data_IF_266059695325
#
_entry.id   IF_266059695325
#
_cell.length_a   1.000
_cell.length_b   1.000
_cell.length_c   1.000
_cell.angle_alpha   90.00
_cell.angle_beta   90.00
_cell.angle_gamma   90.00
#
_symmetry.space_group_name_H-M   'P 1'
#
loop_
_entity.id
_entity.type
_entity.pdbx_description
1 polymer ?
#
# COMPACT_ATOMS: atom_id res chain seq x y z
N UNK A 1 1.47 -18.28 3.08
CA UNK A 1 0.70 -17.50 2.36
C UNK A 1 -1.07 -16.97 3.49
N UNK A 2 -0.34 -15.27 3.46
CA UNK A 2 -1.19 -14.66 4.07
C UNK A 2 -2.21 -14.38 3.79
N UNK A 3 -3.40 -14.65 4.91
CA UNK A 3 -4.78 -15.03 4.04
C UNK A 3 -5.07 -13.26 4.99
N UNK A 4 -6.01 -12.89 4.34
CA UNK A 4 -6.90 -11.19 4.66
C UNK A 4 -7.27 -11.21 6.20
N UNK A 5 -7.37 -12.66 6.34
CA UNK A 5 -7.94 -12.47 7.82
C UNK A 5 -7.25 -12.73 9.16
N UNK A 6 -5.70 -13.12 8.49
CA UNK A 6 -4.81 -13.89 9.82
C UNK A 6 -3.79 -12.37 10.09
N UNK A 7 -3.97 -12.84 11.55
CA UNK A 7 -3.47 -11.56 12.22
C UNK A 7 -1.74 -11.71 12.03
N UNK A 8 -1.20 -10.77 11.76
CA UNK A 8 0.26 -10.56 11.46
C UNK A 8 1.03 -9.45 12.15
N UNK A 9 1.98 -9.78 12.24
CA UNK A 9 2.67 -8.06 12.03
C UNK A 9 3.19 -7.82 10.36
N UNK A 10 2.66 -6.82 10.41
CA UNK A 10 3.45 -5.94 8.65
C UNK A 10 4.02 -5.40 8.83
N UNK A 11 5.18 -5.22 7.75
CA UNK A 11 6.07 -3.85 7.64
C UNK A 11 5.38 -3.28 6.21
N UNK A 12 4.98 -1.91 6.49
CA UNK A 12 4.54 -1.29 5.61
C UNK A 12 6.00 -0.18 5.16
N UNK A 13 6.11 -0.44 3.98
CA UNK A 13 6.99 0.45 3.10
C UNK A 13 6.45 1.62 1.99
N UNK A 14 6.55 2.81 2.53
CA UNK A 14 6.48 3.97 1.58
C UNK A 14 7.43 4.25 0.30
N UNK A 15 8.79 3.35 0.06
CA UNK A 15 9.62 3.68 -0.99
C UNK A 15 10.02 4.77 -0.68
N UNK A 16 10.26 5.73 0.36
CA UNK A 16 10.83 6.88 0.13
C UNK A 16 11.77 6.55 1.65
N UNK A 17 12.13 5.50 2.42
CA UNK A 17 13.46 5.31 3.10
C UNK A 17 12.80 6.10 4.44
N UNK A 18 11.63 7.14 4.43
CA UNK A 18 10.90 7.72 5.62
C UNK A 18 9.53 7.45 6.07
N UNK A 19 9.04 7.34 6.95
CA UNK A 19 7.41 6.92 7.33
C UNK A 19 7.03 5.78 7.34
N UNK A 20 8.02 4.88 7.36
CA UNK A 20 7.66 2.76 6.90
C UNK A 20 7.48 3.38 8.62
N UNK A 21 6.32 2.20 8.73
CA UNK A 21 6.22 1.35 10.14
C UNK A 21 5.44 0.12 10.42
N UNK A 22 5.48 -0.31 11.42
CA UNK A 22 5.04 -1.44 11.70
C UNK A 22 3.53 -1.86 12.44
N UNK A 23 2.48 -2.52 11.87
CA UNK A 23 1.43 -2.87 12.31
C UNK A 23 0.74 -4.20 12.38
N UNK A 24 0.33 -4.24 13.82
CA UNK A 24 0.14 -6.03 14.32
C UNK A 24 -1.50 -6.08 13.96
N UNK A 25 -2.14 -6.48 13.44
CA UNK A 25 -3.56 -6.82 12.68
C UNK A 25 -4.12 -7.63 11.93
N UNK A 26 -4.36 -8.08 10.70
CA UNK A 26 -5.03 -8.28 9.50
C UNK A 26 -4.43 -7.44 8.41
N UNK A 27 -4.06 -7.92 7.41
CA UNK A 27 -3.40 -7.71 6.28
C UNK A 27 -4.31 -6.28 5.61
N UNK A 28 -5.88 -6.35 5.56
CA UNK A 28 -7.01 -5.35 5.31
C UNK A 28 -6.48 -4.57 6.35
N UNK A 29 -6.37 -4.37 7.75
CA UNK A 29 -6.37 -3.39 8.48
C UNK A 29 -5.23 -2.29 8.35
N UNK A 30 -3.94 -3.29 7.79
CA UNK A 30 -2.50 -2.85 7.23
C UNK A 30 -3.06 -1.85 6.25
N UNK A 31 -3.72 -2.56 4.78
CA UNK A 31 -3.74 -1.62 4.11
C UNK A 31 -4.40 -0.01 4.63
N UNK A 32 -5.38 -0.33 5.22
CA UNK A 32 -6.34 0.67 5.34
C UNK A 32 -5.13 2.05 6.42
N UNK A 33 -4.38 1.87 6.95
CA UNK A 33 -3.53 2.04 8.00
C UNK A 33 -2.47 2.91 6.69
N UNK A 34 -2.15 1.91 6.14
CA UNK A 34 -0.88 2.68 4.81
C UNK A 34 -1.83 3.26 4.02
N UNK A 35 -3.25 3.22 3.90
CA UNK A 35 -4.02 4.54 2.62
C UNK A 35 -4.24 5.86 3.87
N UNK A 36 -4.14 5.88 5.12
CA UNK A 36 -3.91 7.32 5.83
C UNK A 36 -2.45 7.99 5.95
N UNK A 37 -1.95 7.15 5.84
CA UNK A 37 -0.51 7.67 5.33
C UNK A 37 -0.08 8.00 4.24
N UNK A 38 -1.04 7.75 3.64
CA UNK A 38 -0.68 8.13 1.57
C UNK A 38 -0.19 9.67 1.96
N UNK A 39 0.98 10.19 1.82
CA UNK A 39 1.50 11.36 1.22
C UNK A 39 1.95 11.68 -0.28
N UNK A 40 2.26 12.62 -0.38
CA UNK A 40 3.12 13.27 -1.93
C UNK A 40 4.35 12.41 -1.56
N UNK A 41 4.55 10.45 -1.66
CA UNK A 41 5.36 10.56 -1.63
C UNK A 41 5.77 9.86 -2.82
N UNK A 42 4.53 9.92 -4.52
CA UNK A 42 4.68 9.80 -5.48
C UNK A 42 5.84 8.24 -6.02
N UNK A 43 5.76 7.02 -5.20
CA UNK A 43 6.25 6.11 -5.61
C UNK A 43 5.04 5.15 -4.69
N UNK A 44 5.36 3.65 -5.24
CA UNK A 44 4.39 3.17 -4.63
C UNK A 44 4.73 2.41 -3.51
N UNK A 45 3.55 1.69 -2.54
CA UNK A 45 3.34 1.28 -1.15
C UNK A 45 3.60 -0.15 -1.17
N UNK A 46 4.20 -0.87 -0.85
CA UNK A 46 4.36 -2.01 -0.27
C UNK A 46 4.12 -2.83 0.91
N UNK A 47 3.65 -4.25 1.49
CA UNK A 47 3.42 -4.15 2.54
C UNK A 47 4.06 -5.89 2.09
N UNK A 48 4.86 -6.17 3.41
CA UNK A 48 5.42 -7.80 3.70
C UNK A 48 5.46 -8.16 5.32
N UNK A 49 4.86 -9.37 5.55
CA UNK A 49 5.25 -9.94 6.94
C UNK A 49 6.59 -9.45 7.55
N UNK A 50 6.41 -9.31 8.98
CA UNK A 50 7.86 -8.87 9.52
C UNK A 50 8.30 -10.00 9.54
N UNK A 51 9.63 -9.79 8.96
CA UNK A 51 10.12 -11.62 8.85
C UNK A 51 10.68 -12.13 8.14
N UNK A 52 9.40 -12.27 7.02
CA UNK A 52 9.15 -11.89 5.36
C UNK A 52 10.31 -11.45 4.75
N UNK A 53 10.20 -12.83 3.71
CA UNK A 53 11.31 -12.26 2.65
C UNK A 53 10.47 -11.39 1.05
N UNK A 54 9.24 -11.94 1.29
CA UNK A 54 8.25 -11.41 0.21
C UNK A 54 7.09 -10.49 0.81
N UNK A 55 6.74 -9.12 -0.92
CA UNK A 55 5.77 -8.16 -0.64
C UNK A 55 4.61 -9.07 -1.04
N UNK A 56 3.68 -9.23 0.10
CA UNK A 56 2.58 -9.84 -0.06
C UNK A 56 1.21 -8.96 -0.51
N UNK A 57 1.46 -7.59 -0.33
CA UNK A 57 0.33 -6.61 -0.99
C UNK A 57 0.97 -5.33 -1.74
N UNK A 58 0.58 -4.35 -2.43
CA UNK A 58 1.37 -3.91 -3.38
C UNK A 58 0.65 -2.52 -3.84
N UNK A 59 0.92 -1.14 -3.62
CA UNK A 59 -0.23 0.05 -3.98
C UNK A 59 0.39 0.55 -5.03
N UNK A 60 0.29 0.82 -5.96
CA UNK A 60 0.73 1.07 -7.38
C UNK A 60 0.66 3.04 -7.36
N UNK A 61 1.48 3.31 -7.66
CA UNK A 61 1.49 4.65 -8.19
C UNK A 61 1.96 5.04 -9.72
N UNK A 62 0.76 6.11 -9.99
CA UNK A 62 0.56 6.43 -11.28
C UNK A 62 0.76 7.64 -11.57
N UNK A 63 2.22 8.34 -11.83
CA UNK A 63 2.54 9.62 -12.29
C UNK A 63 1.85 10.32 -12.85
N UNK A 64 0.55 10.05 -13.05
CA UNK A 64 -0.45 10.93 -14.69
C UNK A 64 -2.13 11.08 -14.03
N UNK A 65 -2.46 12.17 -14.06
CA UNK A 65 -4.19 12.11 -13.97
C UNK A 65 -4.84 10.83 -13.96
N UNK A 66 -5.68 10.29 -13.14
CA UNK A 66 -6.49 9.79 -13.09
C UNK A 66 -7.62 9.79 -14.60
N UNK A 67 -8.03 8.58 -14.73
CA UNK A 67 -9.03 8.42 -15.81
C UNK A 67 -10.44 8.25 -15.36
N UNK A 68 -11.85 8.18 -15.91
CA UNK A 68 -12.52 7.56 -15.58
C UNK A 68 -12.89 6.24 -15.41
N UNK A 69 -12.31 5.28 -15.85
CA UNK A 69 -11.98 4.16 -15.82
C UNK A 69 -11.19 3.20 -14.42
N UNK A 70 -10.50 4.38 -13.74
CA UNK A 70 -9.21 4.00 -13.35
C UNK A 70 -9.93 3.93 -11.64
N UNK A 71 -9.41 2.65 -11.14
CA UNK A 71 -9.73 2.26 -9.28
C UNK A 71 -9.10 2.77 -8.65
N UNK A 72 -9.45 4.21 -7.88
CA UNK A 72 -8.61 5.01 -7.37
C UNK A 72 -8.83 4.64 -5.75
N UNK A 73 -7.50 4.52 -4.93
CA UNK A 73 -7.14 4.33 -3.75
C UNK A 73 -7.84 5.83 -3.06
N UNK A 74 -6.33 6.69 -3.77
CA UNK A 74 -6.08 8.13 -3.51
C UNK A 74 -5.98 8.88 -4.32
N UNK A 75 -5.97 9.77 -4.46
CA UNK A 75 -5.91 10.80 -6.27
C UNK A 75 -5.30 12.67 -5.20
N UNK A 76 -4.09 12.76 -6.11
CA UNK A 76 -3.59 14.03 -6.33
C UNK A 76 -3.48 14.49 -7.30
N UNK A 77 -4.61 15.07 -8.33
CA UNK A 77 -5.35 15.30 -9.24
C UNK A 77 -4.27 15.36 -10.35
N UNK A 78 -3.90 16.31 -11.10
CA UNK A 78 -2.87 16.05 -12.21
C UNK A 78 -1.24 15.66 -11.94
N UNK A 79 -0.68 15.28 -10.66
CA UNK A 79 0.26 15.05 -10.34
C UNK A 79 0.34 13.66 -10.21
N UNK A 80 -1.23 12.57 -10.04
CA UNK A 80 -1.30 11.25 -9.64
C UNK A 80 -1.82 10.68 -9.17
N UNK A 81 -2.30 9.16 -9.18
CA UNK A 81 -2.96 8.78 -7.94
C UNK A 81 -2.17 6.99 -8.02
N UNK A 82 -3.17 6.90 -6.49
CA UNK A 82 -3.01 5.55 -6.34
C UNK A 82 -4.03 4.65 -6.57
N UNK A 83 -3.71 3.91 -7.23
CA UNK A 83 -4.50 2.21 -8.13
C UNK A 83 -5.27 1.82 -7.02
N UNK A 84 -5.62 0.73 -7.32
CA UNK A 84 -5.96 -0.71 -6.53
C UNK A 84 -5.14 -0.92 -6.06
N UNK A 85 -4.80 -1.69 -4.60
CA UNK A 85 -4.31 -2.77 -4.08
C UNK A 85 -4.27 -4.22 -4.56
N UNK A 86 -3.00 -4.65 -4.88
CA UNK A 86 -2.57 -5.74 -5.88
C UNK A 86 -2.45 -6.71 -4.70
N UNK A 87 -2.82 -7.88 -4.68
CA UNK A 87 -2.38 -9.09 -3.27
C UNK A 87 -1.56 -9.67 -4.09
N UNK A 88 -0.43 -10.82 -3.71
CA UNK A 88 0.55 -11.11 -3.95
C UNK A 88 -0.04 -12.81 -3.14
N UNK A 89 -0.98 -13.55 -4.05
CA UNK A 89 -1.32 -15.21 -3.76
C UNK A 89 -0.13 -15.96 -2.95
#
# INVERSE_FOLDING_TARGET
MATLDEKNTYYIDYGTGAGNFEFTGTLEEAMEEANKGLCYTQVPVSISIKDGCDDIAYLPWYGIEASEDDVITASFGKFGFYGEWRINE
#
